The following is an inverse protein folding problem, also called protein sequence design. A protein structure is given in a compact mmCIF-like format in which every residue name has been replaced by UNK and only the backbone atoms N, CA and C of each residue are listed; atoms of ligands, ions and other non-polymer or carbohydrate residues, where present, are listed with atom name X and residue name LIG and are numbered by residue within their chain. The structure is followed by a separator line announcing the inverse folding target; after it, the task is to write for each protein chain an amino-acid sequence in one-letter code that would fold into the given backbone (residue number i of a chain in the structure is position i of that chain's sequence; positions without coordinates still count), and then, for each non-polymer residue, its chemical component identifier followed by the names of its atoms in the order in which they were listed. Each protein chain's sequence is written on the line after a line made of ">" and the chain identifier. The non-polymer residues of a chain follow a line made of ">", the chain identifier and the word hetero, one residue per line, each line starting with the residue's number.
data_IF_134066881302
#
_entry.id   IF_134066881302
#
_cell.length_a   1.000
_cell.length_b   1.000
_cell.length_c   1.000
_cell.angle_alpha   90.00
_cell.angle_beta   90.00
_cell.angle_gamma   90.00
#
_symmetry.space_group_name_H-M   'P 1'
#
loop_
_entity.id
_entity.type
_entity.pdbx_description
1 polymer ?
#
# COMPACT_ATOMS: atom_id res chain seq x y z
N UNK A 1 79.46 22.49 12.91
CA UNK A 1 78.80 21.74 11.98
C UNK A 1 78.61 20.68 13.13
N UNK A 2 77.42 20.76 13.77
CA UNK A 2 76.36 19.57 13.67
C UNK A 2 75.27 19.94 14.72
N UNK A 3 74.77 20.42 14.27
CA UNK A 3 72.95 20.42 15.41
C UNK A 3 72.05 20.13 14.98
N UNK A 4 71.64 19.06 15.75
CA UNK A 4 71.11 17.99 15.97
C UNK A 4 69.78 18.34 16.30
N UNK A 5 68.83 17.80 14.83
CA UNK A 5 67.36 18.44 14.82
C UNK A 5 66.57 17.30 14.91
N UNK A 6 65.72 17.54 16.23
CA UNK A 6 64.19 16.79 16.66
C UNK A 6 63.67 16.40 15.34
N UNK A 7 63.57 15.46 15.37
CA UNK A 7 62.35 14.73 14.50
C UNK A 7 61.38 14.69 15.30
N UNK A 8 60.15 15.44 15.03
CA UNK A 8 59.02 16.05 15.40
C UNK A 8 57.78 14.84 14.32
N UNK A 9 57.27 13.88 14.73
CA UNK A 9 56.12 13.09 14.15
C UNK A 9 55.31 13.93 13.39
N UNK A 10 54.93 13.39 12.54
CA UNK A 10 53.86 14.87 11.91
C UNK A 10 52.05 14.49 12.42
N UNK A 11 51.70 15.47 12.79
CA UNK A 11 50.19 15.60 13.00
C UNK A 11 49.68 15.20 11.46
N UNK A 12 48.33 14.33 11.89
CA UNK A 12 47.71 13.49 10.79
C UNK A 12 46.80 15.23 9.84
N UNK A 13 46.74 15.09 8.87
CA UNK A 13 46.21 16.45 8.23
C UNK A 13 44.57 16.44 8.43
N UNK A 14 43.82 17.26 8.97
CA UNK A 14 42.40 17.82 8.98
C UNK A 14 41.51 17.17 8.15
N UNK A 15 40.18 15.78 8.96
CA UNK A 15 39.87 15.55 8.44
C UNK A 15 38.39 16.11 7.76
N UNK A 16 38.14 16.24 6.22
CA UNK A 16 36.95 17.09 5.71
C UNK A 16 35.58 16.18 6.32
N UNK A 17 34.37 17.19 6.02
CA UNK A 17 33.27 16.94 6.50
C UNK A 17 32.49 15.33 6.01
N UNK A 18 32.72 15.10 4.74
CA UNK A 18 32.97 13.65 4.52
C UNK A 18 32.86 12.49 5.32
N UNK A 19 33.80 12.73 6.29
CA UNK A 19 34.89 11.58 7.04
C UNK A 19 33.52 11.74 8.42
N UNK A 20 32.99 12.47 8.86
CA UNK A 20 31.60 12.29 10.67
C UNK A 20 30.45 11.12 9.71
N UNK A 21 30.26 11.48 8.25
CA UNK A 21 29.17 10.27 7.42
C UNK A 21 29.75 9.09 6.55
N UNK A 22 31.09 9.31 6.42
CA UNK A 22 31.80 7.84 6.63
C UNK A 22 31.83 6.99 7.35
N UNK A 23 31.99 7.69 8.49
CA UNK A 23 32.23 7.12 10.34
C UNK A 23 31.23 6.31 10.54
N UNK A 24 29.53 7.44 10.18
CA UNK A 24 28.43 7.17 10.36
C UNK A 24 28.36 5.45 10.31
N UNK A 25 28.59 5.89 8.57
CA UNK A 25 28.03 4.33 7.54
C UNK A 25 29.07 3.23 8.37
N UNK A 26 30.05 3.05 8.62
CA UNK A 26 31.45 2.27 8.83
C UNK A 26 30.88 1.64 10.18
N UNK A 27 30.51 2.16 11.28
CA UNK A 27 30.14 2.24 12.50
C UNK A 27 28.68 0.94 12.32
N UNK A 28 27.62 2.10 11.65
CA UNK A 28 26.36 1.16 11.06
C UNK A 28 26.65 -0.65 10.52
N UNK A 29 27.24 0.01 9.89
CA UNK A 29 27.45 -1.31 9.15
C UNK A 29 28.31 -2.40 9.85
N UNK A 30 29.25 -2.75 10.61
CA UNK A 30 29.86 -2.69 11.63
C UNK A 30 28.68 -3.37 12.52
N UNK A 31 28.09 -2.67 13.27
CA UNK A 31 27.22 -3.13 14.22
C UNK A 31 25.81 -3.79 13.50
N UNK A 32 25.48 -3.41 12.50
CA UNK A 32 24.64 -4.16 11.15
C UNK A 32 24.85 -6.08 10.91
N UNK A 33 25.91 -5.77 10.42
CA UNK A 33 27.10 -7.15 10.09
C UNK A 33 27.34 -8.30 11.89
N UNK A 34 27.60 -7.36 12.82
CA UNK A 34 27.52 -8.21 13.74
C UNK A 34 26.22 -8.68 14.62
N UNK A 35 25.42 -7.96 14.10
CA UNK A 35 24.14 -8.68 14.57
C UNK A 35 23.20 -9.43 13.66
N UNK A 36 23.23 -9.41 12.57
CA UNK A 36 22.66 -10.48 11.31
C UNK A 36 23.55 -11.51 11.16
N UNK A 37 24.74 -11.51 11.10
CA UNK A 37 25.48 -12.14 10.74
C UNK A 37 25.49 -13.78 11.42
N UNK A 38 24.89 -14.75 11.68
CA UNK A 38 25.55 -15.94 12.63
C UNK A 38 27.33 -16.22 12.67
N UNK A 39 27.56 -16.06 13.61
CA UNK A 39 28.93 -15.80 13.72
C UNK A 39 29.44 -16.72 15.06
N UNK A 40 30.43 -17.71 14.73
CA UNK A 40 30.74 -18.81 16.19
C UNK A 40 31.32 -17.46 17.29
N UNK A 41 30.85 -17.99 18.24
CA UNK A 41 31.34 -16.96 19.62
C UNK A 41 32.76 -16.20 19.35
N UNK A 42 33.54 -17.04 19.41
CA UNK A 42 34.71 -16.58 19.38
C UNK A 42 35.08 -15.52 18.33
N UNK A 43 34.84 -15.84 16.67
CA UNK A 43 34.64 -15.23 15.71
C UNK A 43 34.18 -13.62 15.74
N UNK A 44 32.91 -13.70 16.57
CA UNK A 44 31.99 -12.44 16.74
C UNK A 44 32.70 -11.65 18.06
N UNK A 45 33.57 -12.27 18.85
CA UNK A 45 34.20 -11.45 19.97
C UNK A 45 35.48 -10.72 19.19
N UNK A 46 36.20 -11.36 18.63
CA UNK A 46 37.24 -10.55 17.56
C UNK A 46 37.06 -9.75 16.65
N UNK A 47 35.79 -10.14 15.94
CA UNK A 47 34.76 -8.79 14.86
C UNK A 47 34.99 -7.97 16.08
N UNK A 48 33.79 -7.83 16.76
CA UNK A 48 33.64 -6.51 18.00
C UNK A 48 35.14 -5.90 18.31
N UNK A 49 35.56 -6.45 18.90
CA UNK A 49 37.32 -5.70 18.93
C UNK A 49 37.83 -5.42 17.99
N UNK A 50 37.78 -5.77 16.78
CA UNK A 50 38.01 -5.14 15.70
C UNK A 50 37.33 -4.05 15.19
N UNK A 51 36.07 -3.89 15.47
CA UNK A 51 34.95 -2.93 14.72
C UNK A 51 35.13 -1.57 16.14
N UNK A 52 35.26 -2.54 17.46
CA UNK A 52 35.95 -1.41 18.58
C UNK A 52 36.65 -0.19 18.20
N UNK A 53 38.10 -0.91 17.88
CA UNK A 53 39.24 -0.52 17.53
C UNK A 53 39.21 0.68 16.75
N UNK A 54 38.57 -0.13 15.28
CA UNK A 54 38.12 1.05 13.73
C UNK A 54 37.05 1.89 14.62
N UNK A 55 36.33 1.88 15.36
CA UNK A 55 34.95 3.21 15.75
C UNK A 55 36.19 4.05 16.78
N UNK A 56 36.99 3.75 17.81
CA UNK A 56 37.54 4.51 18.53
C UNK A 56 38.52 5.28 17.70
N UNK A 57 39.87 4.43 16.65
CA UNK A 57 40.38 5.03 16.21
C UNK A 57 39.96 6.34 15.27
N UNK A 58 38.87 6.07 14.29
CA UNK A 58 38.32 6.52 13.26
C UNK A 58 37.35 7.69 13.84
N UNK A 59 37.29 7.67 14.79
CA UNK A 59 36.47 8.82 15.33
C UNK A 59 36.22 10.25 15.02
N UNK A 60 35.52 11.29 14.15
CA UNK A 60 35.90 12.76 13.96
C UNK A 60 36.00 13.11 15.39
N UNK A 61 36.65 14.39 15.25
CA UNK A 61 36.88 15.28 16.55
C UNK A 61 35.46 16.31 17.05
N UNK A 62 34.68 16.28 17.99
CA UNK A 62 33.46 16.87 18.18
C UNK A 62 32.40 15.74 17.69
N UNK A 63 32.62 14.65 17.68
CA UNK A 63 31.55 13.63 17.18
C UNK A 63 30.33 13.03 18.00
N UNK A 64 29.12 13.57 18.16
CA UNK A 64 27.81 13.82 18.79
C UNK A 64 27.25 12.70 18.56
N UNK A 65 27.04 12.05 19.16
CA UNK A 65 26.52 9.67 19.04
C UNK A 65 24.82 10.56 18.79
N UNK A 66 24.27 10.05 18.18
CA UNK A 66 22.85 9.76 18.08
C UNK A 66 21.86 10.00 19.51
N UNK A 67 21.08 10.45 19.77
CA UNK A 67 20.05 9.88 20.29
C UNK A 67 19.66 8.26 20.38
N UNK A 68 19.11 7.84 21.55
CA UNK A 68 18.48 6.72 21.96
C UNK A 68 18.86 5.58 21.68
N UNK A 69 18.46 4.14 21.32
CA UNK A 69 18.67 2.78 21.31
C UNK A 69 20.37 2.66 20.48
N UNK A 70 20.33 3.71 19.22
CA UNK A 70 21.42 3.65 18.23
C UNK A 70 22.69 4.28 19.02
N UNK A 71 22.72 5.53 20.18
CA UNK A 71 23.88 5.53 20.61
C UNK A 71 24.33 5.17 21.15
N UNK A 72 23.04 4.26 22.19
CA UNK A 72 23.73 3.30 23.25
C UNK A 72 24.53 1.68 22.55
N UNK A 73 23.88 1.89 21.56
CA UNK A 73 25.18 0.49 21.07
C UNK A 73 26.38 1.05 20.30
N UNK A 74 26.53 2.17 19.70
CA UNK A 74 27.57 2.83 19.58
C UNK A 74 28.73 3.25 20.95
N UNK A 75 28.00 3.71 21.94
CA UNK A 75 28.87 4.07 22.77
C UNK A 75 29.50 2.28 23.37
N UNK A 76 28.42 1.02 23.52
CA UNK A 76 29.25 0.08 23.45
C UNK A 76 30.48 -0.59 23.05
N UNK A 77 29.77 -0.14 21.68
CA UNK A 77 31.09 -0.71 21.03
C UNK A 77 32.43 0.27 21.08
N UNK A 78 32.39 1.23 21.02
CA UNK A 78 33.61 2.05 21.10
C UNK A 78 33.94 1.94 22.21
N UNK A 79 33.41 1.69 23.88
CA UNK A 79 33.78 0.61 24.87
C UNK A 79 34.48 -0.54 24.39
N UNK A 80 34.24 -0.96 23.51
CA UNK A 80 34.76 -2.92 23.58
C UNK A 80 33.95 -3.52 24.28
N UNK A 81 32.66 -3.63 24.38
CA UNK A 81 32.12 -4.11 25.94
C UNK A 81 31.29 -5.00 25.27
N UNK A 82 31.85 -5.82 25.01
CA UNK A 82 31.00 -7.32 23.96
C UNK A 82 29.79 -7.94 24.97
N UNK A 83 30.24 -8.22 26.23
CA UNK A 83 28.97 -8.97 26.92
C UNK A 83 28.02 -7.56 27.00
N UNK A 84 27.81 -7.09 27.63
CA UNK A 84 27.17 -5.73 28.17
C UNK A 84 26.55 -5.69 26.78
N UNK A 85 27.07 -5.77 25.22
CA UNK A 85 26.24 -5.52 23.97
C UNK A 85 25.66 -6.83 23.71
N UNK A 86 26.04 -7.92 23.78
CA UNK A 86 25.09 -9.11 23.45
C UNK A 86 24.32 -8.81 24.60
N UNK A 87 24.01 -8.50 25.65
CA UNK A 87 23.38 -8.30 27.28
C UNK A 87 22.09 -7.76 26.37
N UNK A 88 22.51 -6.18 25.97
CA UNK A 88 21.75 -5.55 25.13
C UNK A 88 20.41 -5.80 24.02
N UNK A 89 21.32 -6.45 23.40
CA UNK A 89 20.80 -7.07 22.21
C UNK A 89 19.95 -8.25 22.38
N UNK A 90 19.62 -9.08 23.43
CA UNK A 90 18.90 -9.98 24.06
C UNK A 90 17.71 -9.01 24.54
N UNK A 91 18.03 -7.91 25.37
CA UNK A 91 16.63 -7.60 25.93
C UNK A 91 16.07 -6.72 24.72
N UNK A 92 16.57 -6.24 23.64
CA UNK A 92 15.85 -5.29 22.86
C UNK A 92 15.14 -6.25 21.91
N UNK A 93 16.04 -7.58 21.91
CA UNK A 93 15.19 -9.14 21.17
C UNK A 93 14.47 -9.56 21.78
N UNK A 94 14.03 -9.58 23.19
CA UNK A 94 12.88 -9.75 23.73
C UNK A 94 11.96 -9.17 23.89
N UNK A 95 12.16 -7.99 24.33
CA UNK A 95 11.47 -6.23 24.18
C UNK A 95 10.72 -6.07 22.95
N UNK A 96 11.46 -6.23 21.90
CA UNK A 96 10.81 -6.70 19.90
C UNK A 96 9.62 -7.87 19.78
N UNK A 97 9.98 -8.56 20.55
CA UNK A 97 9.07 -9.90 20.04
C UNK A 97 8.01 -9.91 21.06
N UNK A 98 7.99 -8.77 22.45
CA UNK A 98 7.22 -9.05 23.14
C UNK A 98 5.80 -7.83 23.10
N UNK A 99 6.24 -6.84 22.47
CA UNK A 99 5.67 -5.72 21.43
C UNK A 99 5.50 -6.47 20.33
N UNK A 100 5.86 -7.17 19.82
CA UNK A 100 5.29 -8.00 18.37
C UNK A 100 4.13 -8.93 18.88
N UNK A 101 4.61 -9.68 19.86
CA UNK A 101 3.05 -10.41 20.32
C UNK A 101 1.83 -9.90 20.61
N UNK A 102 2.24 -8.54 21.60
CA UNK A 102 0.64 -7.68 22.04
C UNK A 102 0.51 -7.48 20.93
N UNK A 103 0.96 -6.72 20.15
CA UNK A 103 0.60 -6.12 19.12
C UNK A 103 -0.25 -7.08 17.95
N UNK A 104 -0.05 -8.29 17.67
CA UNK A 104 -0.50 -9.74 17.15
C UNK A 104 -1.63 -9.50 17.67
N UNK A 105 -1.79 -10.04 18.81
CA UNK A 105 -2.90 -9.96 19.64
C UNK A 105 -3.85 -9.39 19.85
N UNK A 106 -3.25 -7.74 19.81
CA UNK A 106 -4.53 -6.71 19.38
C UNK A 106 -5.21 -6.79 18.26
N UNK A 107 -4.57 -7.13 17.36
CA UNK A 107 -4.88 -7.50 15.93
C UNK A 107 -5.66 -8.24 16.13
N UNK A 108 -5.54 -9.53 16.42
CA UNK A 108 -6.82 -10.94 16.46
C UNK A 108 -7.44 -10.30 16.97
N UNK A 109 -7.92 -10.15 18.26
CA UNK A 109 -8.84 -9.51 18.92
C UNK A 109 -9.49 -8.39 18.18
N UNK A 110 -9.20 -7.53 17.48
CA UNK A 110 -10.11 -6.81 16.55
C UNK A 110 -10.01 -7.34 15.97
N UNK A 111 -9.71 -8.14 14.92
CA UNK A 111 -10.41 -9.02 14.03
C UNK A 111 -11.52 -9.40 13.92
N UNK A 112 -11.18 -10.41 15.27
CA UNK A 112 -12.70 -11.23 16.15
C UNK A 112 -13.56 -10.37 16.24
N UNK A 113 -13.84 -8.95 17.05
CA UNK A 113 -14.87 -8.65 17.66
C UNK A 113 -15.25 -7.90 15.70
N UNK A 114 -14.21 -7.89 15.22
CA UNK A 114 -14.85 -7.05 13.85
C UNK A 114 -15.48 -7.98 12.81
N UNK A 115 -15.05 -9.20 13.03
CA UNK A 115 -16.17 -10.79 12.24
C UNK A 115 -17.54 -10.43 13.01
N UNK A 116 -17.46 -10.66 14.21
CA UNK A 116 -19.08 -10.44 14.83
C UNK A 116 -19.16 -9.45 15.23
N UNK A 117 -18.58 -8.68 14.43
CA UNK A 117 -19.78 -7.35 14.40
C UNK A 117 -20.11 -7.40 13.15
N UNK A 118 -19.71 -8.03 12.00
CA UNK A 118 -19.84 -7.67 10.67
C UNK A 118 -20.82 -8.97 10.12
N UNK A 119 -20.97 -9.91 10.72
CA UNK A 119 -21.69 -10.97 11.12
C UNK A 119 -23.42 -10.74 11.76
N UNK A 120 -23.21 -9.58 13.28
CA UNK A 120 -24.49 -8.49 12.96
C UNK A 120 -25.32 -7.80 12.75
N UNK A 121 -24.09 -7.35 11.58
CA UNK A 121 -24.56 -6.67 10.51
C UNK A 121 -25.59 -7.53 10.09
N UNK A 122 -24.96 -8.34 8.97
CA UNK A 122 -25.15 -9.88 7.90
C UNK A 122 -26.96 -9.90 8.60
N UNK A 123 -27.05 -9.75 9.85
CA UNK A 123 -28.75 -10.21 9.99
C UNK A 123 -29.59 -9.12 10.03
N UNK A 124 -29.04 -8.00 9.48
CA UNK A 124 -29.68 -6.56 9.03
C UNK A 124 -30.42 -6.72 7.86
N UNK A 125 -31.82 -6.19 7.82
CA UNK A 125 -32.34 -5.85 6.49
C UNK A 125 -30.97 -5.36 5.66
N UNK A 126 -31.40 -5.85 4.40
CA UNK A 126 -30.35 -4.65 3.09
C UNK A 126 -31.48 -3.71 3.10
N UNK A 127 -30.47 -2.45 3.12
CA UNK A 127 -30.59 -0.96 2.93
C UNK A 127 -31.23 -1.06 1.32
N UNK A 128 -32.23 -0.38 0.97
CA UNK A 128 -32.97 -0.68 -0.53
C UNK A 128 -31.88 0.97 -1.21
N UNK A 129 -31.81 1.93 -0.11
CA UNK A 129 -31.71 3.60 -0.51
C UNK A 129 -29.96 3.09 -0.22
N UNK A 130 -29.39 2.35 0.02
CA UNK A 130 -27.57 2.22 0.35
C UNK A 130 -26.77 1.33 -1.03
N UNK A 131 -25.90 2.66 -1.51
CA UNK A 131 -25.03 1.84 -3.03
C UNK A 131 -23.49 2.13 -2.26
N UNK A 132 -22.59 1.07 -2.30
CA UNK A 132 -21.59 1.68 -1.88
C UNK A 132 -20.36 1.48 -3.01
N UNK A 133 -19.70 2.21 -3.23
CA UNK A 133 -18.37 2.33 -4.70
C UNK A 133 -16.93 2.41 -4.33
N UNK A 134 -16.46 1.38 -5.05
CA UNK A 134 -15.17 1.22 -4.84
C UNK A 134 -14.33 1.32 -6.17
N UNK A 135 -12.78 2.44 -6.19
CA UNK A 135 -12.44 2.40 -7.52
C UNK A 135 -10.79 2.23 -7.50
N UNK A 136 -10.52 1.04 -8.16
CA UNK A 136 -8.72 1.31 -8.28
C UNK A 136 -8.26 0.75 -6.96
N UNK A 137 -8.84 0.16 -6.27
CA UNK A 137 -8.29 -0.65 -5.03
C UNK A 137 -8.66 0.65 -3.83
N UNK A 138 -9.86 1.24 -3.76
CA UNK A 138 -10.09 2.36 -3.05
C UNK A 138 -8.92 3.82 -2.81
N UNK A 139 -8.72 4.09 -4.24
CA UNK A 139 -7.85 5.07 -4.70
C UNK A 139 -8.94 6.26 -4.51
N UNK A 140 -10.31 6.41 -4.48
CA UNK A 140 -11.26 7.53 -4.66
C UNK A 140 -12.38 7.11 -5.68
N UNK A 141 -12.95 8.29 -5.84
CA UNK A 141 -13.91 8.91 -6.80
C UNK A 141 -12.94 8.70 -7.95
N UNK A 142 -13.16 7.63 -8.75
CA UNK A 142 -12.79 7.86 -10.28
C UNK A 142 -13.35 6.64 -11.00
N UNK A 143 -13.59 6.67 -11.99
CA UNK A 143 -13.38 5.33 -13.42
C UNK A 143 -14.77 5.67 -13.14
N UNK A 144 -15.36 4.31 -13.69
CA UNK A 144 -16.79 3.82 -14.23
C UNK A 144 -17.50 3.60 -12.91
N UNK A 145 -17.13 3.50 -11.70
CA UNK A 145 -17.85 3.72 -10.46
C UNK A 145 -18.21 5.21 -9.93
N UNK A 146 -17.42 6.18 -10.52
CA UNK A 146 -17.66 7.73 -10.57
C UNK A 146 -18.63 8.29 -11.35
N UNK A 147 -18.69 7.98 -12.13
CA UNK A 147 -19.20 8.03 -13.58
C UNK A 147 -20.89 7.33 -12.95
N UNK A 148 -20.75 6.41 -12.99
CA UNK A 148 -22.41 6.17 -12.29
C UNK A 148 -22.59 7.22 -11.39
N UNK A 149 -21.53 6.77 -10.28
CA UNK A 149 -22.31 7.82 -9.35
C UNK A 149 -22.73 8.85 -9.43
N UNK A 150 -22.27 10.10 -10.04
CA UNK A 150 -22.99 10.79 -11.02
C UNK A 150 -24.18 10.86 -11.17
N UNK A 151 -24.08 10.15 -12.20
CA UNK A 151 -25.84 10.00 -12.73
C UNK A 151 -26.74 9.70 -12.32
N UNK A 152 -26.06 8.83 -11.06
CA UNK A 152 -27.04 8.33 -9.87
C UNK A 152 -27.77 9.06 -9.24
N UNK A 153 -27.08 10.33 -8.89
CA UNK A 153 -27.71 11.55 -8.40
C UNK A 153 -28.86 11.96 -9.22
N UNK A 154 -28.63 11.80 -9.99
CA UNK A 154 -30.01 12.25 -10.96
C UNK A 154 -31.14 11.93 -11.43
N UNK A 155 -30.67 10.22 -11.20
CA UNK A 155 -31.82 9.15 -12.00
C UNK A 155 -32.30 8.47 -10.63
N UNK A 156 -31.64 8.33 -9.30
CA UNK A 156 -32.36 8.08 -8.40
C UNK A 156 -31.22 8.34 -7.41
N UNK A 157 -31.99 9.83 -6.93
CA UNK A 157 -31.48 10.64 -5.44
C UNK A 157 -31.60 10.22 -4.63
N UNK A 158 -32.58 9.17 -4.08
CA UNK A 158 -32.65 8.41 -3.01
C UNK A 158 -32.33 7.18 -2.51
N UNK A 159 -31.36 7.23 -3.79
CA UNK A 159 -29.85 5.88 -3.04
C UNK A 159 -28.79 6.72 -2.83
N UNK A 160 -28.37 6.64 -2.23
CA UNK A 160 -27.12 6.98 -1.21
C UNK A 160 -25.78 6.56 -1.39
N UNK A 161 -25.51 7.10 -1.88
CA UNK A 161 -23.55 6.93 -2.25
C UNK A 161 -22.40 7.12 -1.14
N UNK A 162 -22.02 5.54 -0.81
CA UNK A 162 -21.04 5.60 0.10
C UNK A 162 -19.42 5.19 -0.50
N UNK A 163 -18.86 5.78 -0.59
CA UNK A 163 -17.15 5.37 -1.13
C UNK A 163 -16.34 4.50 -0.15
N UNK A 164 -15.70 3.54 -0.60
CA UNK A 164 -14.71 2.77 -0.04
C UNK A 164 -13.35 3.52 -0.34
N UNK A 165 -12.53 3.91 0.29
CA UNK A 165 -11.01 4.62 0.02
C UNK A 165 -10.20 4.48 1.41
N UNK A 166 -9.05 4.57 0.60
CA UNK A 166 -7.92 4.26 1.87
C UNK A 166 -7.23 5.61 2.62
N UNK A 167 -7.00 4.86 4.31
CA UNK A 167 -7.00 6.38 4.83
C UNK A 167 -6.05 7.70 4.14
N UNK A 168 -4.75 7.29 3.65
CA UNK A 168 -4.20 8.09 2.92
C UNK A 168 -4.89 8.71 1.65
N UNK A 169 -5.66 8.31 1.14
CA UNK A 169 -6.58 9.24 0.16
C UNK A 169 -8.03 9.63 0.27
N UNK A 170 -8.27 9.61 1.73
CA UNK A 170 -9.74 10.40 1.92
C UNK A 170 -9.73 11.62 2.15
N UNK A 171 -8.24 12.09 3.02
CA UNK A 171 -8.25 13.88 2.30
C UNK A 171 -8.44 13.82 1.17
N UNK A 172 -8.09 13.39 0.06
CA UNK A 172 -8.30 13.95 -1.57
C UNK A 172 -9.45 14.11 -1.95
N UNK A 173 -10.66 13.30 -1.47
CA UNK A 173 -11.54 13.11 -1.64
C UNK A 173 -12.49 14.77 -1.97
N UNK A 174 -13.64 14.91 -3.20
CA UNK A 174 -14.37 16.14 -3.43
C UNK A 174 -15.00 16.27 -1.71
N UNK A 175 -15.34 17.70 -1.69
CA UNK A 175 -15.83 18.35 -0.35
C UNK A 175 -17.48 17.34 -0.27
N UNK A 176 -17.86 16.96 0.81
CA UNK A 176 -19.27 16.51 1.46
C UNK A 176 -19.13 14.86 1.05
N UNK A 177 -18.37 13.76 0.33
CA UNK A 177 -17.95 12.72 -0.27
C UNK A 177 -18.48 11.78 1.14
N UNK A 178 -19.43 11.15 1.34
CA UNK A 178 -19.66 10.33 2.47
C UNK A 178 -18.17 8.92 1.75
N UNK A 179 -17.81 8.57 2.96
CA UNK A 179 -16.50 7.61 2.89
C UNK A 179 -16.29 6.89 3.63
N UNK A 180 -16.01 5.68 3.38
CA UNK A 180 -15.32 4.98 4.58
C UNK A 180 -14.10 3.91 4.34
N UNK A 181 -13.40 3.80 5.55
CA UNK A 181 -12.18 3.10 5.38
C UNK A 181 -11.77 1.76 5.75
N UNK A 182 -11.63 0.75 4.79
CA UNK A 182 -11.64 -0.33 5.02
C UNK A 182 -10.60 -0.76 6.55
N UNK A 183 -11.84 -1.68 6.90
CA UNK A 183 -11.53 -2.72 8.42
C UNK A 183 -12.38 -1.77 9.58
N UNK A 184 -12.73 -0.64 9.33
CA UNK A 184 -13.65 -0.18 10.41
C UNK A 184 -14.86 -0.50 10.50
N UNK A 185 -15.46 0.00 11.71
CA UNK A 185 -16.99 -0.80 11.92
C UNK A 185 -17.88 -0.14 10.93
N UNK A 186 -18.38 0.92 10.42
CA UNK A 186 -18.97 1.76 9.50
C UNK A 186 -19.15 0.85 8.19
N UNK A 187 -17.33 0.73 7.80
CA UNK A 187 -17.05 0.07 6.51
C UNK A 187 -17.82 -1.33 6.09
N UNK A 188 -17.94 -1.98 7.74
CA UNK A 188 -18.20 -3.29 7.94
C UNK A 188 -19.69 -3.42 7.63
N UNK A 189 -20.17 -2.45 8.43
CA UNK A 189 -21.79 -2.45 8.55
C UNK A 189 -22.43 -1.62 7.05
N UNK A 190 -21.98 -0.77 6.12
CA UNK A 190 -22.84 -0.47 4.92
C UNK A 190 -22.37 -1.90 3.95
N UNK A 191 -20.79 -2.70 3.81
CA UNK A 191 -21.14 -3.86 3.08
C UNK A 191 -21.97 -4.54 3.45
N UNK A 192 -22.37 -4.65 4.77
CA UNK A 192 -23.21 -5.73 5.33
C UNK A 192 -25.36 -5.54 4.68
N UNK A 193 -25.07 -4.30 4.66
CA UNK A 193 -26.62 -3.86 4.39
C UNK A 193 -26.54 -3.03 3.52
N UNK A 194 -25.47 -2.85 2.24
CA UNK A 194 -25.68 -2.24 1.02
C UNK A 194 -27.06 -3.42 -0.02
N UNK A 195 -27.71 -2.46 -1.03
CA UNK A 195 -28.55 -2.84 -1.59
C UNK A 195 -27.74 -2.88 -2.99
N UNK A 196 -26.38 -2.03 -3.15
CA UNK A 196 -25.77 -1.94 -4.45
C UNK A 196 -24.10 -2.21 -4.14
N UNK A 197 -23.31 -2.81 -4.65
CA UNK A 197 -22.23 -2.66 -4.61
C UNK A 197 -21.31 -2.38 -6.17
N UNK A 198 -20.93 -1.15 -6.20
CA UNK A 198 -20.42 -1.30 -7.24
C UNK A 198 -19.03 -1.17 -7.59
N UNK A 199 -18.15 -1.95 -8.19
CA UNK A 199 -16.67 -1.75 -8.18
C UNK A 199 -16.35 -1.98 -9.53
N UNK A 200 -14.87 -1.73 -9.60
CA UNK A 200 -14.24 -1.73 -11.31
C UNK A 200 -13.06 -2.46 -11.31
N UNK A 201 -12.48 -3.19 -9.83
CA UNK A 201 -11.80 -4.68 -9.39
C UNK A 201 -12.23 -4.91 -8.35
N UNK A 202 -12.16 -5.16 -7.55
CA UNK A 202 -12.64 -6.59 -6.38
C UNK A 202 -12.75 -6.01 -4.95
N UNK A 203 -13.75 -6.51 -4.31
CA UNK A 203 -14.18 -6.38 -2.81
C UNK A 203 -13.17 -8.00 -2.26
N UNK A 204 -12.88 -7.34 -0.75
CA UNK A 204 -11.92 -8.76 -0.41
C UNK A 204 -13.43 -9.76 -0.23
N UNK A 205 -12.07 -10.68 -0.35
CA UNK A 205 -12.96 -12.39 -0.10
C UNK A 205 -13.76 -12.84 0.84
N UNK A 206 -13.61 -11.88 2.03
CA UNK A 206 -14.22 -12.39 3.44
C UNK A 206 -16.06 -11.26 3.21
N UNK A 207 -16.11 -10.37 2.12
CA UNK A 207 -17.38 -9.73 1.75
C UNK A 207 -18.52 -10.84 1.58
N UNK A 208 -19.32 -11.41 2.45
CA UNK A 208 -20.34 -11.73 2.29
C UNK A 208 -20.77 -11.15 0.78
N UNK A 209 -21.69 -11.25 0.00
CA UNK A 209 -22.66 -10.87 -0.41
C UNK A 209 -24.17 -11.16 0.00
N UNK A 210 -25.21 -10.40 -0.05
CA UNK A 210 -26.14 -10.92 0.11
C UNK A 210 -27.06 -11.53 -1.01
N UNK A 211 -28.42 -12.48 -1.09
CA UNK A 211 -28.94 -12.58 -1.70
C UNK A 211 -29.83 -11.62 -2.45
N UNK A 212 -30.38 -10.54 -1.47
CA UNK A 212 -30.98 -9.41 -2.39
C UNK A 212 -29.89 -8.21 -2.81
N UNK A 213 -29.03 -7.82 -2.63
CA UNK A 213 -27.78 -6.75 -3.21
C UNK A 213 -27.24 -7.59 -4.29
N UNK A 214 -27.18 -6.66 -5.15
CA UNK A 214 -26.81 -6.17 -6.72
C UNK A 214 -25.21 -6.31 -7.08
N UNK A 215 -24.09 -6.66 -7.08
CA UNK A 215 -23.39 -6.53 -7.59
C UNK A 215 -22.78 -6.07 -8.96
N UNK A 216 -22.44 -5.04 -9.15
CA UNK A 216 -22.10 -4.67 -10.45
C UNK A 216 -20.65 -4.40 -10.47
N UNK A 217 -20.18 -5.39 -11.48
CA UNK A 217 -18.04 -5.27 -11.58
C UNK A 217 -18.37 -4.55 -13.31
N UNK A 218 -17.80 -3.40 -12.87
CA UNK A 218 -17.62 -2.02 -13.87
C UNK A 218 -16.44 -2.34 -14.62
N UNK A 219 -15.24 -3.54 -14.71
CA UNK A 219 -13.67 -3.26 -15.20
C UNK A 219 -13.06 -1.53 -14.85
N UNK A 220 -11.91 -1.87 -16.03
CA UNK A 220 -11.42 -0.56 -16.05
C UNK A 220 -10.59 -0.24 -17.34
N UNK A 221 -11.11 -1.22 -18.38
CA UNK A 221 -10.69 -1.14 -19.86
C UNK A 221 -10.35 -2.45 -20.54
N UNK A 222 -10.28 -2.17 -21.90
CA UNK A 222 -10.94 -3.20 -23.10
C UNK A 222 -9.52 -4.05 -22.50
N UNK A 223 -9.48 -5.46 -22.69
CA UNK A 223 -8.59 -6.44 -21.90
C UNK A 223 -7.50 -6.64 -23.15
N UNK A 224 -5.96 -5.89 -22.77
CA UNK A 224 -5.19 -6.61 -23.91
C UNK A 224 -4.49 -7.40 -23.29
N UNK A 225 -4.13 -7.99 -22.13
CA UNK A 225 -3.42 -8.82 -21.23
C UNK A 225 -4.34 -10.32 -21.13
N UNK A 226 -3.81 -11.14 -21.15
CA UNK A 226 -4.68 -12.54 -20.17
C UNK A 226 -4.90 -12.23 -18.42
N UNK A 227 -6.46 -12.26 -18.42
CA UNK A 227 -6.79 -12.03 -17.49
C UNK A 227 -7.39 -13.49 -16.71
N UNK A 228 -8.02 -12.94 -15.35
CA UNK A 228 -9.03 -14.34 -14.53
C UNK A 228 -8.11 -15.60 -14.65
N UNK A 229 -8.75 -16.43 -14.95
CA UNK A 229 -8.48 -17.96 -14.96
C UNK A 229 -7.32 -18.14 -16.75
N UNK A 230 -7.42 -16.82 -17.72
CA UNK A 230 -6.88 -17.22 -18.93
C UNK A 230 -5.44 -17.31 -18.59
N UNK A 231 -5.22 -17.38 -17.26
CA UNK A 231 -3.49 -17.37 -16.25
C UNK A 231 -3.02 -18.50 -16.09
N UNK A 232 -3.82 -19.07 -15.69
CA UNK A 232 -3.57 -20.92 -15.39
C UNK A 232 -2.36 -21.56 -16.09
N UNK A 233 -2.57 -21.40 -17.31
CA UNK A 233 -1.74 -21.92 -18.43
C UNK A 233 -0.35 -21.37 -17.83
N UNK A 234 -0.29 -19.92 -16.89
CA UNK A 234 1.37 -19.30 -16.95
C UNK A 234 1.68 -18.73 -15.79
N UNK A 235 1.93 -19.96 -15.05
CA UNK A 235 2.25 -19.87 -13.28
C UNK A 235 3.47 -18.61 -12.75
N UNK A 236 4.25 -18.08 -14.18
CA UNK A 236 5.35 -16.95 -13.98
C UNK A 236 4.24 -15.41 -13.69
N UNK A 237 3.38 -15.49 -14.81
CA UNK A 237 2.54 -14.49 -14.87
C UNK A 237 1.33 -14.45 -13.66
N UNK A 238 0.94 -15.85 -13.64
CA UNK A 238 -0.29 -15.69 -12.16
C UNK A 238 0.30 -15.08 -10.82
N UNK A 239 1.40 -15.17 -10.84
CA UNK A 239 2.29 -15.14 -9.24
C UNK A 239 1.22 -15.84 -8.39
N UNK A 240 1.30 -16.88 -8.40
CA UNK A 240 0.33 -17.74 -7.31
C UNK A 240 -1.07 -17.26 -6.93
N UNK A 241 -1.58 -16.45 -8.27
CA UNK A 241 -3.27 -16.43 -7.82
C UNK A 241 -4.15 -17.55 -7.52
N UNK A 242 -4.86 -17.75 -6.37
CA UNK A 242 -5.61 -18.59 -5.94
C UNK A 242 -7.29 -18.48 -7.09
N UNK A 243 -7.12 -19.51 -7.66
CA UNK A 243 -8.61 -19.37 -9.17
C UNK A 243 -9.49 -20.04 -8.13
N UNK A 244 -9.36 -20.70 -6.88
CA UNK A 244 -10.41 -20.61 -6.68
C UNK A 244 -11.49 -19.65 -5.65
N UNK A 245 -10.31 -19.19 -4.97
CA UNK A 245 -10.74 -17.82 -4.41
C UNK A 245 -11.24 -16.69 -5.42
N UNK A 246 -10.57 -16.54 -6.66
CA UNK A 246 -11.21 -15.75 -7.51
C UNK A 246 -12.54 -16.28 -8.55
N UNK A 247 -12.87 -17.45 -8.58
CA UNK A 247 -13.99 -18.16 -9.14
C UNK A 247 -15.37 -18.07 -7.85
N UNK A 248 -14.64 -18.08 -6.60
CA UNK A 248 -15.85 -17.90 -5.86
C UNK A 248 -16.03 -16.27 -5.41
N UNK A 249 -15.14 -15.12 -5.63
CA UNK A 249 -15.37 -13.78 -6.01
C UNK A 249 -16.10 -13.98 -7.41
N UNK A 250 -15.77 -14.03 -8.17
CA UNK A 250 -16.69 -13.83 -9.37
C UNK A 250 -18.28 -13.84 -9.41
N UNK A 251 -18.57 -15.07 -8.83
CA UNK A 251 -19.88 -15.87 -8.70
C UNK A 251 -20.80 -14.81 -7.89
N UNK A 252 -20.09 -14.00 -7.38
CA UNK A 252 -20.59 -12.81 -6.73
C UNK A 252 -21.20 -11.30 -7.36
N UNK A 253 -20.66 -11.40 -8.44
CA UNK A 253 -21.25 -10.50 -9.76
C UNK A 253 -22.61 -10.74 -9.82
N UNK A 254 -23.76 -9.91 -10.06
CA UNK A 254 -24.93 -9.61 -11.02
C UNK A 254 -24.63 -9.36 -12.40
N UNK A 255 -23.65 -8.58 -12.13
CA UNK A 255 -23.78 -7.44 -13.73
C UNK A 255 -22.36 -7.22 -13.83
N UNK A 256 -21.90 -7.53 -15.08
CA UNK A 256 -20.61 -7.07 -15.67
C UNK A 256 -20.46 -6.60 -17.06
N UNK A 257 -19.76 -4.93 -16.56
CA UNK A 257 -19.70 -3.67 -17.97
C UNK A 257 -18.90 -4.46 -18.65
N UNK A 258 -19.44 -4.42 -19.95
CA UNK A 258 -18.40 -4.10 -21.51
C UNK A 258 -18.53 -3.32 -21.97
N UNK A 259 -16.84 -3.21 -22.92
CA UNK A 259 -16.79 -2.05 -23.28
C UNK A 259 -17.07 -2.25 -24.76
N UNK A 260 -17.23 -2.95 -25.23
CA UNK A 260 -17.57 -3.78 -26.59
C UNK A 260 -17.71 -5.21 -26.52
N UNK A 261 -18.10 -5.43 -27.95
CA UNK A 261 -17.91 -7.42 -27.96
C UNK A 261 -16.71 -8.29 -27.85
N UNK A 262 -15.86 -7.75 -28.32
CA UNK A 262 -14.36 -7.80 -27.56
C UNK A 262 -14.14 -7.92 -26.24
N UNK A 263 -14.10 -7.16 -25.47
CA UNK A 263 -14.19 -6.98 -24.20
C UNK A 263 -15.21 -7.63 -23.52
N UNK A 264 -16.22 -8.34 -23.86
CA UNK A 264 -17.57 -9.05 -23.61
C UNK A 264 -17.16 -10.70 -23.32
N UNK A 265 -16.39 -11.37 -25.22
CA UNK A 265 -16.15 -12.36 -24.85
C UNK A 265 -15.17 -12.81 -24.19
N UNK A 266 -14.26 -11.77 -24.25
CA UNK A 266 -13.23 -12.22 -22.75
C UNK A 266 -13.27 -11.99 -21.43
N UNK A 267 -14.28 -11.09 -21.25
CA UNK A 267 -14.60 -11.31 -19.55
C UNK A 267 -15.08 -12.39 -19.52
N UNK A 268 -16.14 -13.03 -20.02
CA UNK A 268 -17.36 -14.47 -20.22
C UNK A 268 -16.19 -15.45 -19.98
N UNK A 269 -14.91 -15.59 -21.15
CA UNK A 269 -13.88 -16.91 -21.10
C UNK A 269 -12.69 -16.34 -19.72
N UNK A 270 -12.56 -15.59 -19.35
CA UNK A 270 -11.59 -14.85 -18.42
C UNK A 270 -12.29 -15.11 -17.06
N UNK A 271 -13.50 -14.74 -16.64
CA UNK A 271 -14.41 -14.86 -15.42
C UNK A 271 -15.81 -16.14 -15.38
N UNK A 272 -15.42 -17.06 -16.20
CA UNK A 272 -16.41 -18.11 -16.11
C UNK A 272 -17.46 -18.02 -15.03
N UNK A 273 -18.64 -17.05 -15.20
CA UNK A 273 -19.37 -17.25 -14.01
C UNK A 273 -21.01 -16.30 -14.74
N UNK A 274 -22.05 -16.44 -13.32
CA UNK A 274 -23.03 -16.90 -14.10
C UNK A 274 -23.51 -15.26 -14.19
N UNK A 275 -22.90 -14.31 -14.22
CA UNK A 275 -23.31 -12.35 -14.29
C UNK A 275 -23.97 -12.74 -15.37
N UNK A 276 -24.69 -10.91 -15.49
CA UNK A 276 -25.17 -10.65 -16.91
C UNK A 276 -24.23 -9.94 -17.38
N UNK A 277 -23.59 -9.98 -18.87
CA UNK A 277 -22.87 -9.05 -19.53
C UNK A 277 -23.54 -7.62 -19.99
N UNK A 278 -23.30 -6.63 -19.47
CA UNK A 278 -23.86 -5.18 -20.33
C UNK A 278 -22.70 -4.40 -21.02
N UNK A 279 -23.27 -4.81 -22.32
CA UNK A 279 -22.52 -4.61 -23.20
C UNK A 279 -23.13 -2.83 -24.08
N UNK A 280 -22.89 -1.76 -22.80
CA UNK A 280 -23.01 -0.13 -22.95
C UNK A 280 -21.94 0.44 -23.06
N UNK A 281 -20.84 -0.05 -23.60
CA UNK A 281 -20.11 0.88 -23.87
C UNK A 281 -19.25 1.11 -21.95
N UNK A 282 -18.27 1.71 -21.59
CA UNK A 282 -17.65 2.19 -19.93
C UNK A 282 -18.56 3.73 -19.80
N UNK A 283 -19.00 3.81 -18.70
CA UNK A 283 -19.80 4.71 -18.47
C UNK A 283 -18.45 6.14 -18.00
N UNK A 284 -17.38 5.34 -17.99
CA UNK A 284 -16.02 6.79 -18.03
C UNK A 284 -16.16 7.49 -19.04
N UNK A 285 -16.20 7.34 -20.21
CA UNK A 285 -15.89 7.31 -21.29
C UNK A 285 -17.26 8.37 -22.24
N UNK A 286 -18.68 8.34 -21.02
CA UNK A 286 -19.04 9.16 -21.52
C UNK A 286 -19.04 10.67 -21.75
N UNK A 287 -17.86 10.97 -21.12
CA UNK A 287 -17.55 12.41 -21.64
C UNK A 287 -16.73 12.70 -22.56
N UNK A 288 -15.95 11.60 -23.51
CA UNK A 288 -15.54 11.83 -24.91
C UNK A 288 -16.77 12.03 -25.74
N UNK A 289 -18.00 12.14 -25.17
CA UNK A 289 -19.08 11.82 -26.26
C UNK A 289 -20.13 13.21 -25.74
N UNK A 290 -19.92 13.53 -24.58
CA UNK A 290 -21.14 14.98 -24.23
C UNK A 290 -20.13 16.08 -23.93
N UNK A 291 -18.74 16.00 -24.16
CA UNK A 291 -17.79 17.23 -23.26
C UNK A 291 -18.08 18.23 -24.78
N UNK A 292 -17.94 19.81 -24.58
CA UNK A 292 -17.96 20.30 -25.46
C UNK A 292 -16.71 21.39 -25.30
N UNK A 293 -16.66 21.91 -26.58
CA UNK A 293 -15.68 23.04 -26.73
C UNK A 293 -15.33 23.79 -25.80
N UNK A 294 -16.24 24.49 -24.88
CA UNK A 294 -15.93 24.83 -23.47
C UNK A 294 -15.21 24.42 -22.96
N UNK A 295 -15.80 23.03 -22.56
CA UNK A 295 -15.21 22.32 -21.73
C UNK A 295 -13.34 21.82 -21.79
N UNK A 296 -13.59 21.79 -23.33
CA UNK A 296 -12.05 21.47 -23.70
C UNK A 296 -11.14 22.38 -23.58
N UNK A 297 -11.52 23.86 -23.52
CA UNK A 297 -10.79 25.11 -23.21
C UNK A 297 -10.64 25.12 -21.62
N UNK A 298 -11.53 24.77 -20.87
CA UNK A 298 -11.41 25.03 -19.68
C UNK A 298 -10.24 24.34 -19.48
N UNK A 299 -10.15 22.51 -19.42
CA UNK A 299 -9.39 22.03 -19.11
C UNK A 299 -7.96 21.86 -19.43
N UNK A 300 -7.80 22.77 -20.93
CA UNK A 300 -6.66 23.02 -21.79
C UNK A 300 -5.84 24.49 -20.85
N UNK A 301 -6.73 25.31 -20.60
CA UNK A 301 -6.23 26.43 -19.55
C UNK A 301 -5.68 25.81 -17.80
N UNK A 302 -6.60 24.66 -17.36
CA UNK A 302 -6.11 24.30 -16.34
C UNK A 302 -4.82 23.83 -16.27
N UNK A 303 -4.31 23.09 -17.32
CA UNK A 303 -3.21 22.08 -17.91
C UNK A 303 -2.14 23.33 -18.04
N UNK A 304 -2.27 24.31 -18.65
CA UNK A 304 -1.53 25.47 -19.14
C UNK A 304 -0.84 25.31 -20.71
N UNK A 305 -1.97 24.59 -21.36
CA UNK A 305 -1.72 24.48 -22.97
C UNK A 305 -2.24 25.78 -23.15
N UNK A 306 -1.15 26.10 -24.53
CA UNK A 306 -2.18 27.59 -25.39
C UNK A 306 -2.71 26.84 -26.41
N UNK A 307 -3.89 28.12 -26.53
CA UNK A 307 -4.96 27.64 -27.70
C UNK A 307 -4.00 26.79 -29.35
N UNK A 308 -2.85 27.43 -29.31
CA UNK A 308 -2.47 27.42 -30.65
C UNK A 308 -1.75 25.98 -30.36
N UNK A 309 -1.04 25.63 -29.66
CA UNK A 309 -0.22 24.28 -29.15
C UNK A 309 -1.26 22.92 -29.31
N UNK A 310 -0.62 21.92 -30.04
CA UNK A 310 -1.14 20.43 -30.29
C UNK A 310 -0.87 20.11 -28.62
N UNK A 311 -1.94 19.02 -28.67
CA UNK A 311 -1.51 18.49 -26.92
C UNK A 311 -0.76 17.06 -27.36
N UNK A 312 0.06 16.24 -27.10
CA UNK A 312 0.45 15.25 -27.12
C UNK A 312 0.06 14.21 -25.84
N UNK A 313 -0.33 13.36 -25.54
CA UNK A 313 -0.42 12.65 -24.32
C UNK A 313 0.64 11.27 -24.64
N UNK A 314 1.30 11.13 -23.62
CA UNK A 314 2.25 9.39 -23.57
C UNK A 314 1.92 8.98 -22.82
N UNK A 315 1.36 7.93 -22.44
CA UNK A 315 0.79 7.03 -21.24
C UNK A 315 0.80 5.16 -22.12
#
# INVERSE_FOLDING_TARGET
>A
NSTAVSQATPEPPPRSPCHAVLYDVMVRDCLRTFARTPMPDPVAREFFRRAADAAVRLRPPGYRRPAGPEGIRRALLEESAYTRYRAFQAANRARRTAKSAVRTRKRQVAAALGDRHYRAALSRPVDPGLAVFAAYWNRGVACNPAAIAAKLTELAPQIHPVWVVTPENAPLLPPHTDHVLPGTRRYREVLATAKYLVNNVNYPNAIVKRPDAVHLQTHHGTPLKRMGVDQMEFPAAAKGLDFEALLARIDKWDYSVSANSHSTRMWERAYPSRFVSLDHGYPRNDVYYTATAADIRVIRARLGIPPAHRAILYA
#
